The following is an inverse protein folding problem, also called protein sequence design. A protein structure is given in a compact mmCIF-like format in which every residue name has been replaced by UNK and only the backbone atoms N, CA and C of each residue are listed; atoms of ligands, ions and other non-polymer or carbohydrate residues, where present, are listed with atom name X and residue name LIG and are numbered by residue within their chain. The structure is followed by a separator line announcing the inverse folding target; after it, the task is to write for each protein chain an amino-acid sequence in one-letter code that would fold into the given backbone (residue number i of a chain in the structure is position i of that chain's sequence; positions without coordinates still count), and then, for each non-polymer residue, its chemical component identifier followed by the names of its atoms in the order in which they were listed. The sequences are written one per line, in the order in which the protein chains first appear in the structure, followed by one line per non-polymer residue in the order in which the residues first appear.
data_IF_197448811842
#
_entry.id   IF_197448811842
#
_cell.length_a   1.000
_cell.length_b   1.000
_cell.length_c   1.000
_cell.angle_alpha   90.00
_cell.angle_beta   90.00
_cell.angle_gamma   90.00
#
_symmetry.space_group_name_H-M   'P 1'
#
loop_
_entity.id
_entity.type
_entity.pdbx_description
1 polymer ?
#
# COMPACT_ATOMS: atom_id res chain seq x y z
N UNK A 1 1.08 -3.05 22.65
CA UNK A 1 -0.11 -2.42 21.95
C UNK A 1 -0.44 -0.78 22.50
N UNK A 2 0.84 0.17 23.42
CA UNK A 2 0.01 1.42 23.74
C UNK A 2 1.33 2.73 23.68
N UNK A 3 1.89 2.59 22.25
CA UNK A 3 2.78 3.87 22.83
C UNK A 3 2.58 4.69 21.47
N UNK A 4 1.65 4.90 20.28
CA UNK A 4 1.16 5.82 19.33
C UNK A 4 0.07 6.98 20.24
N UNK A 5 -0.58 6.53 21.21
CA UNK A 5 -1.43 7.15 21.64
C UNK A 5 -0.77 8.27 22.60
N UNK A 6 0.17 7.74 23.02
CA UNK A 6 0.76 8.37 24.26
C UNK A 6 1.27 9.90 24.28
N UNK A 7 1.78 10.33 22.94
CA UNK A 7 1.84 11.44 22.67
C UNK A 7 1.25 12.32 21.63
N UNK A 8 0.27 12.18 21.43
CA UNK A 8 -0.31 13.40 20.30
C UNK A 8 -0.13 13.96 19.39
N UNK A 9 1.35 13.78 19.30
CA UNK A 9 1.90 14.55 18.51
C UNK A 9 1.77 14.48 17.30
N UNK A 10 1.24 15.66 16.91
CA UNK A 10 0.81 15.54 14.94
C UNK A 10 2.46 15.66 14.64
N UNK A 11 2.86 14.93 13.23
CA UNK A 11 4.07 14.92 12.52
C UNK A 11 3.22 15.31 10.77
N UNK A 12 4.28 15.82 10.08
CA UNK A 12 4.04 15.20 8.94
C UNK A 12 3.49 13.72 8.35
N UNK A 13 3.96 13.15 9.34
CA UNK A 13 4.02 11.53 9.29
C UNK A 13 2.28 10.97 9.41
N UNK A 14 2.08 11.83 9.75
CA UNK A 14 0.21 11.73 10.31
C UNK A 14 -0.47 11.95 8.79
N UNK A 15 0.36 12.53 8.28
CA UNK A 15 -0.23 13.40 7.15
C UNK A 15 0.42 12.13 5.75
N UNK A 16 1.52 11.68 6.16
CA UNK A 16 1.60 10.69 5.00
C UNK A 16 0.83 9.10 5.38
N UNK A 17 0.56 9.20 6.37
CA UNK A 17 -0.63 7.71 6.81
C UNK A 17 -1.92 8.02 6.44
N UNK A 18 -2.33 9.39 6.46
CA UNK A 18 -3.43 9.75 6.05
C UNK A 18 -3.71 9.39 4.32
N UNK A 19 -2.79 10.04 3.70
CA UNK A 19 -2.71 9.77 2.33
C UNK A 19 -2.65 8.32 1.74
N UNK A 20 -1.54 7.31 2.99
CA UNK A 20 -1.85 6.03 2.44
C UNK A 20 -2.81 5.12 2.57
N UNK A 21 -4.12 5.32 3.59
CA UNK A 21 -5.13 5.21 4.02
C UNK A 21 -6.22 6.14 2.22
N UNK A 22 -6.24 6.99 2.62
CA UNK A 22 -7.17 7.31 1.33
C UNK A 22 -6.44 6.58 0.06
N UNK A 23 -5.33 6.61 0.10
CA UNK A 23 -4.82 6.04 -1.70
C UNK A 23 -5.67 4.33 -1.74
N UNK A 24 -5.43 3.87 -0.44
CA UNK A 24 -5.86 2.11 -0.57
C UNK A 24 -7.49 2.09 -0.37
N UNK A 25 -7.72 3.17 -0.27
CA UNK A 25 -9.72 3.47 -0.44
C UNK A 25 -10.12 3.38 -1.09
N UNK A 26 -9.24 4.41 -2.42
CA UNK A 26 -9.47 4.71 -3.54
C UNK A 26 -9.36 3.37 -4.42
N UNK A 27 -8.77 2.82 -4.03
CA UNK A 27 -7.94 1.49 -5.07
C UNK A 27 -9.26 0.13 -4.72
N UNK A 28 -9.44 0.30 -3.38
CA UNK A 28 -10.82 -1.23 -2.76
C UNK A 28 -11.59 -0.62 -2.82
N UNK A 29 -11.80 0.64 -3.26
CA UNK A 29 -13.30 0.83 -2.94
C UNK A 29 -14.11 0.66 -1.67
N UNK A 30 -13.77 0.77 -0.73
CA UNK A 30 -13.66 0.65 0.89
C UNK A 30 -12.79 1.05 2.10
N UNK A 31 -12.71 1.07 2.99
CA UNK A 31 -12.09 1.80 3.81
C UNK A 31 -11.26 0.14 4.14
N UNK A 32 -10.05 0.53 4.10
CA UNK A 32 -8.35 -0.62 4.28
C UNK A 32 -8.77 -1.22 5.79
N UNK A 33 -9.48 -0.83 6.88
CA UNK A 33 -8.68 -1.26 8.06
C UNK A 33 -9.04 -2.46 8.00
N UNK A 34 -9.68 -3.91 7.75
CA UNK A 34 -9.44 -5.33 8.11
C UNK A 34 -8.03 -5.34 7.33
N UNK A 35 -7.59 -4.74 6.39
CA UNK A 35 -6.34 -5.06 5.78
C UNK A 35 -4.94 -4.74 6.62
N UNK A 36 -5.30 -3.43 6.60
CA UNK A 36 -4.00 -2.96 7.85
C UNK A 36 -3.90 -3.36 8.79
N UNK A 37 -4.87 -3.93 9.48
CA UNK A 37 -5.37 -4.82 10.54
C UNK A 37 -4.25 -6.45 10.82
N UNK A 38 -4.60 -7.18 9.85
CA UNK A 38 -4.01 -7.94 9.22
C UNK A 38 -2.37 -8.08 8.61
N UNK A 39 -2.60 -6.88 8.35
CA UNK A 39 -0.97 -6.97 7.18
C UNK A 39 0.17 -7.74 8.31
N UNK A 40 0.23 -7.19 9.30
CA UNK A 40 1.32 -7.63 10.45
C UNK A 40 1.15 -9.13 10.35
N UNK A 41 0.16 -9.53 10.29
CA UNK A 41 -0.05 -11.37 10.79
C UNK A 41 0.49 -11.77 8.90
N UNK A 42 0.26 -11.10 7.86
CA UNK A 42 0.18 -11.57 6.27
C UNK A 42 1.98 -11.43 5.99
N UNK A 43 2.46 -10.40 6.49
CA UNK A 43 4.34 -10.46 6.51
C UNK A 43 4.73 -11.71 7.17
N UNK A 44 4.05 -12.25 8.08
CA UNK A 44 4.75 -13.12 8.66
C UNK A 44 4.23 -14.98 8.68
N UNK A 45 3.34 -15.22 8.04
CA UNK A 45 3.18 -15.98 7.46
C UNK A 45 2.76 -15.99 6.22
N UNK A 46 3.32 -17.24 4.88
CA UNK A 46 3.53 -17.07 3.63
C UNK A 46 2.29 -17.63 3.22
N UNK A 47 1.19 -18.45 4.35
CA UNK A 47 0.19 -19.51 3.97
C UNK A 47 -1.20 -18.63 4.10
N UNK A 48 -1.42 -17.75 4.29
CA UNK A 48 -2.53 -16.48 4.48
C UNK A 48 -2.33 -15.70 4.02
N UNK A 49 -1.18 -15.40 2.52
CA UNK A 49 -1.21 -14.45 2.03
C UNK A 49 -1.98 -13.82 0.84
N UNK A 50 -2.52 -12.64 1.07
CA UNK A 50 -3.65 -12.34 0.37
C UNK A 50 -3.82 -11.36 -0.89
N UNK A 51 -3.72 -12.46 -2.19
CA UNK A 51 -3.89 -11.65 -3.57
C UNK A 51 -4.30 -9.96 -3.87
N UNK A 52 -3.87 -9.62 -4.29
CA UNK A 52 -3.96 -8.30 -4.40
C UNK A 52 -5.17 -7.73 -5.59
N UNK A 53 -5.62 -9.00 -6.30
CA UNK A 53 -6.69 -8.59 -7.02
C UNK A 53 -8.16 -9.38 -6.25
N UNK A 54 -8.07 -9.93 -5.10
CA UNK A 54 -9.01 -9.86 -4.28
C UNK A 54 -9.05 -8.79 -3.10
N UNK A 55 -8.42 -7.76 -3.22
CA UNK A 55 -8.41 -6.71 -2.51
C UNK A 55 -8.75 -5.90 -2.79
N UNK A 56 -8.56 -5.18 -4.17
CA UNK A 56 -8.87 -4.01 -5.21
C UNK A 56 -10.44 -4.24 -5.18
N UNK A 57 -10.95 -2.97 -5.85
CA UNK A 57 -12.68 -2.93 -6.12
C UNK A 57 -12.77 -3.50 -6.90
N UNK A 58 -13.34 -4.42 -6.02
CA UNK A 58 -14.65 -6.19 -7.41
C UNK A 58 -15.34 -5.61 -8.21
N UNK A 59 -16.16 -4.58 -8.06
CA UNK A 59 -16.77 -3.59 -9.28
C UNK A 59 -16.56 -3.46 -10.43
N UNK A 60 -15.04 -2.92 -10.54
CA UNK A 60 -14.21 -3.19 -11.34
C UNK A 60 -13.51 -3.95 -12.32
N UNK A 61 -13.44 -3.70 -13.43
CA UNK A 61 -12.91 -4.61 -14.09
C UNK A 61 -11.14 -4.97 -13.71
N UNK A 62 -10.49 -6.52 -14.09
CA UNK A 62 -9.30 -6.23 -13.17
C UNK A 62 -8.30 -5.30 -14.40
N UNK A 63 -7.72 -4.69 -13.79
CA UNK A 63 -6.50 -4.11 -14.46
C UNK A 63 -5.67 -5.03 -15.64
N UNK A 64 -5.51 -4.37 -16.58
CA UNK A 64 -4.40 -4.96 -17.41
C UNK A 64 -3.49 -4.18 -18.18
N UNK A 65 -2.44 -4.94 -18.71
CA UNK A 65 -1.14 -4.69 -19.24
C UNK A 65 -0.48 -3.26 -18.05
N UNK A 66 -0.34 -2.28 -18.88
CA UNK A 66 -0.01 -1.07 -18.14
C UNK A 66 -0.42 -0.29 -16.81
N UNK A 67 -1.88 -0.65 -16.52
CA UNK A 67 -2.81 -0.40 -15.10
C UNK A 67 -3.20 -1.47 -14.35
N UNK A 68 -2.59 -2.59 -14.86
CA UNK A 68 -1.60 -3.32 -13.92
C UNK A 68 -0.54 -2.61 -12.91
N UNK A 69 -0.05 -2.53 -14.07
CA UNK A 69 1.65 -1.96 -13.30
C UNK A 69 1.40 -0.52 -12.69
N UNK A 70 1.01 0.40 -12.99
CA UNK A 70 0.16 1.89 -12.09
C UNK A 70 -0.60 1.27 -10.81
N UNK A 71 -1.64 -0.10 -11.09
CA UNK A 71 -1.78 0.11 -9.74
C UNK A 71 -1.08 -0.96 -8.74
N UNK A 72 -0.05 -1.61 -9.40
CA UNK A 72 0.81 -2.81 -8.27
C UNK A 72 1.77 -1.38 -7.83
N UNK A 73 1.98 -0.56 -8.41
CA UNK A 73 2.88 0.42 -7.92
C UNK A 73 2.59 1.30 -6.75
N UNK A 74 1.31 1.87 -7.04
CA UNK A 74 0.51 2.55 -6.15
C UNK A 74 0.17 2.32 -4.76
N UNK A 75 -0.35 0.87 -5.28
CA UNK A 75 -0.13 -0.15 -3.69
C UNK A 75 0.79 0.10 -3.06
N UNK A 76 2.00 -0.64 -3.77
CA UNK A 76 3.30 -0.55 -2.99
C UNK A 76 3.04 0.98 -2.49
N UNK A 77 3.06 2.03 -2.80
CA UNK A 77 3.30 3.16 -2.13
C UNK A 77 2.73 3.24 -1.18
N UNK A 78 1.56 3.17 -1.70
CA UNK A 78 0.05 3.19 -0.11
C UNK A 78 0.72 2.61 1.17
N UNK A 79 1.13 1.16 1.09
CA UNK A 79 1.71 0.61 2.02
C UNK A 79 2.75 0.64 2.98
N UNK A 80 3.69 1.39 1.91
CA UNK A 80 4.54 1.98 2.81
C UNK A 80 4.10 3.11 3.66
N UNK A 81 3.31 4.11 3.08
CA UNK A 81 2.85 5.14 3.67
C UNK A 81 2.34 4.55 4.80
N UNK A 82 1.53 3.64 4.96
CA UNK A 82 0.34 2.97 6.07
C UNK A 82 1.32 2.26 7.15
N UNK A 83 2.54 2.32 7.12
CA UNK A 83 3.64 1.68 8.00
C UNK A 83 3.27 1.97 9.62
N UNK A 84 3.23 0.92 10.49
CA UNK A 84 2.66 1.33 11.69
C UNK A 84 4.14 2.20 12.18
N UNK A 85 5.15 1.99 12.21
CA UNK A 85 6.37 3.36 12.35
C UNK A 85 6.09 4.50 11.74
N UNK A 86 6.41 5.51 12.64
CA UNK A 86 6.29 6.72 11.86
C UNK A 86 7.09 7.00 10.88
N UNK A 87 8.59 6.90 11.44
CA UNK A 87 10.20 6.65 10.63
C UNK A 87 10.06 5.33 9.57
N UNK A 88 9.52 4.40 9.72
CA UNK A 88 9.23 3.86 8.49
C UNK A 88 8.31 4.41 7.20
N UNK A 89 7.92 5.18 7.39
CA UNK A 89 7.29 5.78 6.56
C UNK A 89 8.06 6.73 5.10
N UNK A 90 7.88 7.07 3.97
CA UNK A 90 8.48 8.05 3.33
C UNK A 90 8.13 9.31 3.57
N UNK A 91 8.94 10.28 2.88
CA UNK A 91 8.64 11.68 3.33
C UNK A 91 7.62 11.93 2.18
N UNK A 92 6.53 12.80 1.96
CA UNK A 92 5.52 13.02 1.18
C UNK A 92 6.66 13.63 0.05
N UNK A 93 7.44 14.44 -0.30
CA UNK A 93 7.72 14.83 -1.27
C UNK A 93 8.85 13.91 -2.18
N UNK A 94 9.16 12.45 -1.42
CA UNK A 94 9.49 11.15 -2.20
C UNK A 94 8.82 10.77 -2.90
N UNK A 95 7.03 10.71 -2.02
CA UNK A 95 5.91 10.16 -2.42
C UNK A 95 4.92 10.43 -3.62
N UNK A 96 5.44 12.06 -3.89
CA UNK A 96 4.92 13.43 -4.97
C UNK A 96 5.74 12.91 -6.11
N UNK A 97 7.20 12.64 -5.79
CA UNK A 97 8.08 12.36 -6.59
C UNK A 97 7.56 11.50 -7.65
N UNK A 98 7.77 10.43 -6.70
CA UNK A 98 7.92 8.77 -7.49
C UNK A 98 6.26 8.50 -8.37
N UNK A 99 5.11 9.33 -7.66
CA UNK A 99 4.27 9.40 -8.71
C UNK A 99 4.44 10.25 -10.17
N UNK A 100 4.76 11.02 -9.82
CA UNK A 100 4.96 11.85 -10.85
C UNK A 100 6.12 11.13 -12.19
N UNK A 101 7.18 10.91 -11.01
CA UNK A 101 8.41 10.19 -12.29
C UNK A 101 7.97 8.92 -13.00
N UNK A 102 7.05 7.98 -11.95
CA UNK A 102 6.81 6.78 -12.75
C UNK A 102 5.87 6.95 -14.10
N UNK A 103 7.34 6.64 -14.94
CA UNK A 103 6.89 6.53 -16.22
C UNK A 103 7.17 5.03 -16.70
N UNK A 104 6.22 3.88 -16.74
CA UNK A 104 5.80 2.65 -17.37
C UNK A 104 7.22 1.62 -16.93
N UNK A 105 6.81 0.39 -15.89
CA UNK A 105 7.84 -0.61 -15.79
C UNK A 105 7.16 -1.57 -16.24
N UNK A 106 7.49 -2.22 -17.35
CA UNK A 106 7.21 -4.19 -17.53
C UNK A 106 6.66 -4.63 -16.34
N UNK A 107 5.76 -5.23 -16.22
CA UNK A 107 5.09 -6.12 -14.80
C UNK A 107 5.81 -7.69 -15.09
N UNK A 108 6.78 -7.61 -14.48
CA UNK A 108 7.58 -9.43 -14.68
C UNK A 108 6.50 -10.45 -14.40
N UNK A 109 5.59 -10.32 -13.48
CA UNK A 109 4.89 -11.19 -13.36
C UNK A 109 3.38 -11.38 -13.74
N UNK A 110 2.48 -12.17 -13.62
CA UNK A 110 0.79 -12.00 -13.93
C UNK A 110 0.49 -11.54 -12.81
N UNK A 111 -0.49 -10.15 -12.92
CA UNK A 111 -0.93 -9.32 -11.83
C UNK A 111 -1.84 -10.31 -10.81
N UNK A 112 -2.63 -11.11 -11.41
CA UNK A 112 -3.41 -12.18 -10.60
C UNK A 112 -2.72 -12.98 -9.81
N UNK A 113 -1.53 -13.12 -9.89
CA UNK A 113 -0.48 -13.89 -8.94
C UNK A 113 0.13 -13.10 -7.94
N UNK A 114 -0.12 -11.58 -7.98
CA UNK A 114 0.57 -10.46 -7.13
C UNK A 114 -0.10 -10.46 -5.85
N UNK A 115 0.94 -10.90 -5.07
CA UNK A 115 0.45 -11.11 -3.47
C UNK A 115 0.63 -9.73 -2.14
N UNK A 116 0.36 -9.77 -1.24
CA UNK A 116 0.05 -8.11 -0.59
C UNK A 116 1.98 -8.19 -0.40
N UNK A 117 2.22 -9.74 0.46
CA UNK A 117 3.33 -9.47 1.25
C UNK A 117 4.50 -9.01 0.39
N UNK A 118 4.82 -9.34 -1.05
CA UNK A 118 5.42 -9.22 -2.31
C UNK A 118 5.53 -7.73 -2.62
N UNK A 119 4.58 -6.84 -1.58
CA UNK A 119 4.42 -5.48 -2.33
C UNK A 119 5.10 -4.45 -0.93
N UNK A 120 4.76 -5.48 0.40
CA UNK A 120 5.07 -4.68 1.60
C UNK A 120 6.69 -4.40 1.30
N UNK A 121 7.88 -4.34 0.66
CA UNK A 121 9.48 -4.81 0.65
C UNK A 121 9.43 -3.29 0.31
N UNK A 122 8.93 -2.28 0.37
CA UNK A 122 9.31 -1.41 -0.40
C UNK A 122 10.25 -0.78 0.23
N UNK A 123 11.79 -0.66 -0.01
CA UNK A 123 12.62 -0.22 1.07
C UNK A 123 13.09 1.10 0.16
N UNK A 124 12.99 2.20 0.39
CA UNK A 124 13.54 3.56 0.03
C UNK A 124 13.78 4.46 1.34
#
# INVERSE_FOLDING_TARGET
MATWLQTMRVTEKCDVYSFGVVALEILMGKHPGDLLTSLPAISSSQEDDLLLKDILDQRLDPPTEQLAEEVVFIVRIALACTRAKPESRPAMRSVAQEIAAHTQAYLSEAFRLITISKLTDYQK
#
